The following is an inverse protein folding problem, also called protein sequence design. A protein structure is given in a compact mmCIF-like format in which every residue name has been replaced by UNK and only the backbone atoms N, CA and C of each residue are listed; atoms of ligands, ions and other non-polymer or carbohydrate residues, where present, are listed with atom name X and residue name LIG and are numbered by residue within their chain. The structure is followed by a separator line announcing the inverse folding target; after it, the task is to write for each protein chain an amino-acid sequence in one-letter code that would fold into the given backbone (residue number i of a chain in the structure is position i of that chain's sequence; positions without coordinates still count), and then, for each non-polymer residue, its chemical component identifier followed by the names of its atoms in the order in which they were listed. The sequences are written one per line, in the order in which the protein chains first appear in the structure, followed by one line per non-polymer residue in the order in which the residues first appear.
data_IF_669757740569
#
_entry.id   IF_669757740569
#
_cell.length_a   1.000
_cell.length_b   1.000
_cell.length_c   1.000
_cell.angle_alpha   90.00
_cell.angle_beta   90.00
_cell.angle_gamma   90.00
#
_symmetry.space_group_name_H-M   'P 1'
#
loop_
_entity.id
_entity.type
_entity.pdbx_description
1 polymer ?
#
# COMPACT_ATOMS: atom_id res chain seq x y z
N UNK A 1 -12.22 -18.73 20.62
CA UNK A 1 -11.77 -17.14 19.45
C UNK A 1 -10.33 -17.89 19.08
N UNK A 2 -10.51 -17.91 17.49
CA UNK A 2 -9.71 -18.51 16.42
C UNK A 2 -8.89 -16.72 16.24
N UNK A 3 -7.59 -16.59 17.40
CA UNK A 3 -7.08 -15.62 16.70
C UNK A 3 -6.74 -15.68 14.86
N UNK A 4 -7.58 -14.25 14.34
CA UNK A 4 -6.87 -14.39 13.20
C UNK A 4 -5.23 -13.37 13.18
N UNK A 5 -4.43 -14.51 12.51
CA UNK A 5 -3.06 -14.01 12.39
C UNK A 5 -2.91 -13.79 11.58
N UNK A 6 -2.31 -12.09 11.29
CA UNK A 6 -1.93 -11.25 10.71
C UNK A 6 -0.88 -11.67 9.33
N UNK A 7 -1.29 -11.74 8.31
CA UNK A 7 -0.14 -12.06 7.61
C UNK A 7 0.45 -10.83 7.10
N UNK A 8 1.53 -10.66 6.81
CA UNK A 8 2.41 -9.59 6.49
C UNK A 8 2.89 -9.97 5.46
N UNK A 9 2.85 -9.26 3.94
CA UNK A 9 3.42 -9.33 2.91
C UNK A 9 3.69 -8.18 2.50
N UNK A 10 4.76 -8.33 1.75
CA UNK A 10 5.58 -7.06 1.18
C UNK A 10 4.80 -6.30 0.26
N UNK A 11 5.47 -5.05 0.18
CA UNK A 11 4.80 -3.24 -0.36
C UNK A 11 5.37 -3.91 -1.87
N UNK A 12 4.39 -3.75 -3.12
CA UNK A 12 4.54 -4.31 -4.22
C UNK A 12 5.24 -3.46 -5.07
N UNK A 13 5.23 -2.12 -5.15
CA UNK A 13 5.68 -0.76 -5.20
C UNK A 13 7.60 -0.82 -4.67
N UNK A 14 7.55 -0.43 -3.68
CA UNK A 14 9.12 -1.20 -3.07
C UNK A 14 9.67 -2.65 -4.14
N UNK A 15 8.97 -3.49 -4.05
CA UNK A 15 9.44 -4.66 -4.85
C UNK A 15 10.24 -4.34 -5.94
N UNK A 16 8.81 -3.23 -6.93
CA UNK A 16 9.54 -3.23 -8.37
C UNK A 16 10.94 -2.17 -8.13
N UNK A 17 10.52 -1.15 -7.56
CA UNK A 17 11.92 -0.57 -7.10
C UNK A 17 12.47 -1.33 -6.74
N UNK A 18 13.20 -2.47 -6.14
CA UNK A 18 14.05 -2.63 -5.98
C UNK A 18 14.69 -3.94 -6.70
N UNK A 19 13.85 -4.47 -7.77
CA UNK A 19 13.87 -4.65 -8.85
C UNK A 19 14.43 -4.52 -10.24
N UNK A 20 13.88 -3.00 -10.17
CA UNK A 20 14.63 -2.34 -11.42
C UNK A 20 15.99 -1.64 -10.60
N UNK A 21 16.37 -1.53 -9.42
CA UNK A 21 18.01 -1.17 -9.13
C UNK A 21 18.76 -2.42 -9.47
N UNK A 22 17.90 -3.69 -8.85
CA UNK A 22 19.26 -4.85 -9.15
C UNK A 22 18.92 -5.07 -10.59
N UNK A 23 18.10 -4.68 -11.65
CA UNK A 23 18.37 -5.27 -13.03
C UNK A 23 19.07 -3.98 -13.53
N UNK A 24 19.31 -2.92 -13.00
CA UNK A 24 19.92 -1.53 -13.87
C UNK A 24 19.17 -1.54 -14.96
N UNK A 25 17.96 -1.89 -15.53
CA UNK A 25 17.27 -1.62 -16.80
C UNK A 25 17.57 -2.77 -17.65
N UNK A 26 18.34 -3.84 -16.95
CA UNK A 26 18.55 -5.06 -17.98
C UNK A 26 16.39 -5.98 -17.77
N UNK A 27 16.69 -6.08 -19.27
CA UNK A 27 14.88 -6.61 -19.33
C UNK A 27 14.71 -7.64 -19.22
N UNK A 28 15.96 -9.05 -19.17
CA UNK A 28 16.27 -10.20 -18.91
C UNK A 28 16.51 -10.36 -17.48
N UNK A 29 17.55 -9.81 -16.83
CA UNK A 29 16.91 -9.89 -15.41
C UNK A 29 16.20 -9.58 -14.60
N UNK A 30 15.44 -8.41 -14.90
CA UNK A 30 13.72 -8.05 -14.36
C UNK A 30 12.98 -9.12 -14.69
N UNK A 31 12.76 -9.77 -16.25
CA UNK A 31 11.68 -10.55 -16.49
C UNK A 31 11.93 -12.30 -15.70
N UNK A 32 13.15 -12.06 -15.59
CA UNK A 32 13.65 -13.35 -14.36
C UNK A 32 13.30 -13.45 -13.19
N UNK A 33 13.39 -12.42 -12.45
CA UNK A 33 13.26 -12.23 -11.21
C UNK A 33 11.74 -12.01 -11.02
N UNK A 34 10.75 -11.45 -11.89
CA UNK A 34 9.36 -11.25 -11.70
C UNK A 34 9.06 -12.60 -12.03
N UNK A 35 9.28 -13.75 -12.86
CA UNK A 35 8.99 -14.77 -13.05
C UNK A 35 9.25 -15.75 -12.09
N UNK A 36 10.70 -15.78 -11.03
CA UNK A 36 10.64 -16.52 -10.17
C UNK A 36 10.14 -16.28 -9.15
N UNK A 37 9.57 -15.23 -8.54
CA UNK A 37 8.91 -14.56 -7.12
C UNK A 37 7.07 -14.90 -8.20
N UNK A 38 6.58 -15.03 -9.17
CA UNK A 38 5.56 -15.31 -9.78
C UNK A 38 4.94 -16.93 -9.33
N UNK A 39 6.03 -17.20 -9.69
CA UNK A 39 6.07 -18.92 -9.78
C UNK A 39 6.72 -20.00 -8.77
N UNK A 40 6.98 -18.85 -7.64
CA UNK A 40 7.31 -19.23 -6.11
C UNK A 40 8.39 -20.20 -6.61
N UNK A 41 9.62 -19.88 -7.24
CA UNK A 41 10.83 -20.54 -7.62
C UNK A 41 12.01 -20.12 -6.75
N UNK A 42 12.11 -20.18 -5.72
CA UNK A 42 12.94 -19.82 -4.67
C UNK A 42 14.47 -20.39 -5.22
N UNK A 43 14.33 -21.47 -5.41
CA UNK A 43 15.82 -22.22 -5.82
C UNK A 43 16.78 -21.31 -7.01
N UNK A 44 15.97 -20.89 -7.81
CA UNK A 44 16.73 -20.49 -9.08
C UNK A 44 17.05 -18.99 -8.52
N UNK A 45 16.02 -18.24 -7.73
CA UNK A 45 16.43 -16.76 -7.21
C UNK A 45 17.58 -17.01 -6.62
N UNK A 46 17.98 -18.05 -5.54
CA UNK A 46 19.14 -18.05 -4.45
C UNK A 46 20.55 -18.46 -6.29
N UNK A 47 20.37 -19.49 -6.67
CA UNK A 47 21.19 -19.31 -7.48
C UNK A 47 21.77 -18.31 -8.05
N UNK A 48 20.79 -17.54 -8.83
CA UNK A 48 21.10 -16.43 -9.27
C UNK A 48 21.67 -15.44 -8.15
N UNK A 49 21.30 -15.12 -6.76
CA UNK A 49 21.87 -14.38 -6.16
C UNK A 49 23.63 -14.80 -5.60
N UNK A 50 23.59 -16.19 -5.25
CA UNK A 50 25.13 -16.85 -5.45
C UNK A 50 26.08 -16.38 -6.76
N UNK A 51 25.51 -16.66 -7.42
CA UNK A 51 26.27 -15.78 -8.93
C UNK A 51 26.69 -14.23 -9.03
N UNK A 52 25.55 -13.61 -8.71
CA UNK A 52 25.50 -12.10 -8.48
C UNK A 52 26.35 -11.50 -7.25
N UNK A 53 26.18 -12.21 -6.00
CA UNK A 53 27.62 -11.46 -5.11
C UNK A 53 28.59 -11.27 -5.09
N UNK A 54 28.89 -12.79 -6.11
CA UNK A 54 30.41 -12.58 -6.12
C UNK A 54 31.09 -11.76 -7.77
N UNK A 55 30.13 -11.50 -8.50
CA UNK A 55 30.12 -10.02 -9.33
C UNK A 55 31.17 -9.09 -8.86
N UNK A 56 32.21 -8.55 -9.24
CA UNK A 56 33.30 -7.15 -8.90
C UNK A 56 32.31 -6.20 -9.74
N UNK A 57 31.60 -6.42 -11.00
CA UNK A 57 31.19 -5.31 -11.79
C UNK A 57 29.53 -5.38 -10.98
N UNK A 58 29.33 -5.56 -9.80
CA UNK A 58 28.08 -5.58 -9.29
C UNK A 58 28.62 -4.67 -8.01
N UNK A 59 27.47 -3.40 -8.22
CA UNK A 59 27.49 -2.42 -6.62
C UNK A 59 27.10 -2.91 -5.83
N UNK A 60 27.80 -3.23 -4.67
CA UNK A 60 27.17 -2.84 -2.99
C UNK A 60 25.87 -2.63 -2.70
N UNK A 61 24.93 -1.76 -3.69
CA UNK A 61 23.69 -1.33 -3.13
C UNK A 61 22.80 -2.54 -4.34
N UNK A 62 23.18 -2.67 -4.95
CA UNK A 62 22.39 -3.90 -6.25
C UNK A 62 22.80 -5.43 -4.99
N UNK A 63 23.39 -5.52 -4.72
CA UNK A 63 23.98 -6.90 -3.76
C UNK A 63 23.09 -6.92 -2.61
N UNK A 64 22.89 -5.89 -2.12
CA UNK A 64 22.16 -5.29 -0.46
C UNK A 64 20.59 -5.56 -1.04
N UNK A 65 19.95 -5.38 -2.21
CA UNK A 65 18.66 -5.50 -2.96
C UNK A 65 18.16 -6.60 -3.16
N UNK A 66 19.21 -7.36 -3.45
CA UNK A 66 18.82 -9.11 -3.74
C UNK A 66 19.02 -9.64 -2.73
N UNK A 67 20.24 -9.37 -1.86
CA UNK A 67 19.86 -9.65 -0.49
C UNK A 67 18.57 -9.75 0.17
N UNK A 68 17.82 -8.20 0.68
CA UNK A 68 16.79 -8.20 0.83
C UNK A 68 15.36 -9.07 0.30
N UNK A 69 15.07 -8.98 -1.21
CA UNK A 69 14.69 -9.81 -1.81
C UNK A 69 14.75 -11.29 -0.76
N UNK A 70 15.74 -11.82 -1.17
CA UNK A 70 15.75 -13.19 -0.24
C UNK A 70 15.52 -13.34 0.92
N UNK A 71 15.62 -12.72 1.94
CA UNK A 71 14.99 -12.11 3.05
C UNK A 71 13.94 -11.99 3.57
N UNK A 72 13.50 -11.39 2.41
CA UNK A 72 11.72 -10.84 2.33
C UNK A 72 10.61 -11.61 1.60
N UNK A 73 11.45 -12.80 1.32
CA UNK A 73 11.31 -13.96 -0.02
C UNK A 73 9.63 -14.03 0.23
N UNK A 74 9.09 -14.46 1.67
CA UNK A 74 8.02 -15.46 1.78
C UNK A 74 6.91 -14.47 1.88
N UNK A 75 7.41 -12.45 2.59
CA UNK A 75 6.44 -11.96 2.40
C UNK A 75 5.84 -11.26 0.90
N UNK A 76 6.73 -11.63 -0.08
CA UNK A 76 6.85 -11.23 -1.42
C UNK A 76 6.18 -12.33 -2.12
N UNK A 77 6.25 -13.65 -1.89
CA UNK A 77 5.83 -14.89 -2.41
C UNK A 77 4.39 -14.68 -1.97
N UNK A 78 3.96 -13.49 -0.91
CA UNK A 78 2.24 -13.56 -0.54
C UNK A 78 1.51 -12.62 -1.52
N UNK A 79 2.49 -11.90 -2.06
CA UNK A 79 1.78 -11.17 -3.36
C UNK A 79 0.81 -11.59 -4.25
N UNK A 80 1.35 -13.08 -4.62
CA UNK A 80 1.08 -13.89 -5.34
C UNK A 80 -0.02 -15.15 -4.96
N UNK A 81 0.18 -15.60 -3.95
CA UNK A 81 -0.60 -16.52 -3.40
C UNK A 81 -1.46 -16.12 -2.29
N UNK A 82 -1.65 -15.24 -1.91
CA UNK A 82 -2.79 -15.14 -1.06
C UNK A 82 -4.02 -14.12 -2.45
N UNK A 83 -4.83 -14.95 -2.28
CA UNK A 83 -6.49 -14.92 -3.21
C UNK A 83 -7.11 -13.68 -2.19
N UNK A 84 -6.69 -12.93 -1.44
CA UNK A 84 -7.45 -11.58 -1.05
C UNK A 84 -6.51 -10.50 -1.53
N UNK A 85 -5.11 -10.92 -2.02
CA UNK A 85 -4.13 -9.37 -2.14
C UNK A 85 -4.60 -8.57 -3.09
N UNK A 86 -5.59 -7.26 -2.91
CA UNK A 86 -5.66 -6.62 -3.96
C UNK A 86 -4.65 -5.32 -4.16
N UNK A 87 -3.29 -4.99 -3.21
CA UNK A 87 -2.37 -3.88 -3.12
C UNK A 87 -2.86 -3.19 -2.60
N UNK A 88 -1.97 -2.13 -2.72
CA UNK A 88 -1.86 -0.92 -2.09
C UNK A 88 -1.56 0.57 -2.92
N UNK A 89 -2.05 1.07 -2.63
CA UNK A 89 -1.96 2.93 -3.66
C UNK A 89 -1.28 4.01 -2.89
N UNK A 90 -1.26 3.13 -1.48
CA UNK A 90 -0.52 4.22 -0.75
C UNK A 90 1.00 5.16 -1.31
N UNK A 91 2.07 4.11 -1.62
CA UNK A 91 3.05 5.18 -2.61
C UNK A 91 2.46 6.04 -3.56
N UNK A 92 1.62 5.44 -4.36
CA UNK A 92 1.22 6.32 -5.61
C UNK A 92 0.67 7.76 -5.29
N UNK A 93 -0.26 7.95 -4.05
CA UNK A 93 -1.05 8.65 -3.49
C UNK A 93 -0.02 9.63 -2.66
N UNK A 94 1.04 8.64 -2.15
CA UNK A 94 2.30 9.65 -1.06
C UNK A 94 3.60 10.41 -2.65
N UNK A 95 3.87 9.39 -2.59
CA UNK A 95 5.23 9.65 -4.19
C UNK A 95 4.83 10.60 -4.73
N UNK A 96 3.36 10.32 -5.79
CA UNK A 96 3.07 11.26 -6.88
C UNK A 96 1.89 12.58 -6.55
N UNK A 97 1.16 12.05 -5.80
CA UNK A 97 0.07 12.88 -5.44
C UNK A 97 0.50 13.84 -4.16
N UNK A 98 0.39 13.35 -3.57
CA UNK A 98 0.79 14.29 -2.19
C UNK A 98 2.18 15.16 -2.63
N UNK A 99 3.47 14.44 -2.83
CA UNK A 99 4.41 15.01 -3.26
C UNK A 99 4.94 16.21 -4.24
N UNK A 100 3.83 15.84 -5.60
CA UNK A 100 3.71 16.82 -6.50
C UNK A 100 3.03 18.17 -5.90
N UNK A 101 2.06 17.85 -5.37
CA UNK A 101 1.54 19.33 -4.75
C UNK A 101 2.47 19.75 -3.67
N UNK A 102 3.14 19.23 -2.74
CA UNK A 102 3.94 19.83 -1.67
C UNK A 102 5.22 20.46 -2.32
N UNK A 103 5.69 19.73 -3.34
CA UNK A 103 7.21 20.60 -3.95
C UNK A 103 6.44 21.67 -4.70
N UNK A 104 5.34 21.72 -5.64
CA UNK A 104 4.93 22.84 -6.04
C UNK A 104 4.74 24.39 -5.42
N UNK A 105 4.53 23.89 -3.87
CA UNK A 105 4.01 24.94 -3.35
C UNK A 105 4.66 25.12 -1.99
N UNK A 106 5.98 25.09 -1.67
CA UNK A 106 7.06 24.82 -1.07
C UNK A 106 6.32 26.16 -0.01
N UNK A 107 5.55 25.49 1.14
CA UNK A 107 5.20 26.26 2.14
C UNK A 107 5.38 25.90 3.23
N UNK A 108 5.37 26.56 4.64
CA UNK A 108 5.18 26.20 6.10
C UNK A 108 3.80 25.93 6.20
N UNK A 109 3.83 24.19 5.72
CA UNK A 109 2.13 23.76 6.28
C UNK A 109 2.24 23.23 7.45
N UNK A 110 0.98 24.10 8.56
CA UNK A 110 0.83 23.68 9.60
C UNK A 110 0.70 21.83 9.46
N UNK A 111 0.67 21.34 10.70
CA UNK A 111 0.01 19.66 10.56
C UNK A 111 -1.13 19.33 9.74
N UNK A 112 -1.92 20.12 10.36
CA UNK A 112 -3.20 20.15 10.16
C UNK A 112 -3.73 20.59 8.50
N UNK A 113 -2.98 21.40 7.89
CA UNK A 113 -3.01 21.74 6.73
C UNK A 113 -2.11 20.48 5.79
N UNK A 114 -1.58 19.80 6.66
CA UNK A 114 -0.87 18.60 5.41
C UNK A 114 -1.82 17.24 5.62
N UNK A 115 -2.62 17.35 6.11
CA UNK A 115 -3.66 16.51 6.66
C UNK A 115 -5.11 16.26 5.71
N UNK A 116 -5.43 17.54 6.27
CA UNK A 116 -6.57 18.08 5.08
C UNK A 116 -6.03 17.44 3.43
N UNK A 117 -4.87 18.43 3.21
CA UNK A 117 -4.21 18.06 1.60
C UNK A 117 -4.14 17.12 1.42
N UNK A 118 -3.60 15.92 2.42
CA UNK A 118 -3.53 15.05 1.78
C UNK A 118 -5.03 14.00 1.97
N UNK A 119 -5.74 14.34 2.45
CA UNK A 119 -6.83 13.50 2.62
C UNK A 119 -7.77 14.23 0.92
N UNK A 120 -7.68 15.51 0.44
CA UNK A 120 -8.53 15.93 -0.10
C UNK A 120 -7.64 15.07 -1.79
N UNK A 121 -6.05 15.26 -1.94
CA UNK A 121 -5.69 14.57 -3.00
C UNK A 121 -5.91 12.95 -3.38
N UNK A 122 -6.16 12.46 -1.94
CA UNK A 122 -6.62 10.72 -1.77
C UNK A 122 -8.02 10.95 -2.34
N UNK A 123 -8.92 11.23 -2.12
CA UNK A 123 -10.20 11.69 -2.50
C UNK A 123 -10.14 11.33 -3.82
N UNK A 124 -9.51 12.60 -4.45
CA UNK A 124 -9.90 12.82 -5.53
C UNK A 124 -9.26 12.21 -6.64
N UNK A 125 -8.07 11.41 -6.20
CA UNK A 125 -7.08 10.17 -6.90
C UNK A 125 -8.16 8.82 -6.94
N UNK A 126 -8.88 9.00 -5.74
CA UNK A 126 -9.54 7.73 -5.66
C UNK A 126 -11.16 7.60 -7.03
N UNK A 127 -11.55 8.73 -6.28
CA UNK A 127 -13.31 8.80 -6.77
C UNK A 127 -13.27 9.99 -7.45
N UNK A 128 -12.29 10.85 -8.17
CA UNK A 128 -12.12 12.53 -8.97
C UNK A 128 -12.39 11.76 -10.31
N UNK A 129 -12.67 10.60 -11.08
CA UNK A 129 -12.74 10.22 -12.21
C UNK A 129 -14.33 10.07 -12.27
N UNK A 130 -14.54 9.53 -11.54
CA UNK A 130 -16.24 9.54 -11.72
C UNK A 130 -17.07 10.82 -10.86
N UNK A 131 -17.72 11.48 -11.59
CA UNK A 131 -18.04 13.09 -11.12
C UNK A 131 -19.43 13.09 -10.17
N UNK A 132 -19.98 11.85 -10.78
CA UNK A 132 -21.60 11.73 -10.03
C UNK A 132 -20.80 11.42 -8.55
N UNK A 133 -20.09 10.23 -8.39
CA UNK A 133 -19.62 9.88 -7.38
C UNK A 133 -19.03 10.85 -6.63
N UNK A 134 -18.11 11.57 -7.23
CA UNK A 134 -17.31 12.37 -6.10
C UNK A 134 -18.37 13.36 -6.07
N UNK A 135 -19.39 13.96 -6.62
CA UNK A 135 -20.29 15.32 -6.54
C UNK A 135 -21.07 14.67 -4.84
N UNK A 136 -21.90 13.19 -4.99
CA UNK A 136 -22.70 12.87 -4.04
C UNK A 136 -21.81 12.79 -2.99
N UNK A 137 -20.54 12.19 -2.81
CA UNK A 137 -19.24 12.15 -1.81
C UNK A 137 -19.13 13.51 -1.29
N UNK A 138 -19.39 14.18 -1.96
CA UNK A 138 -18.51 15.58 -1.63
C UNK A 138 -19.49 16.64 -1.39
N UNK A 139 -20.77 16.84 -2.14
CA UNK A 139 -21.65 17.83 -2.16
C UNK A 139 -22.72 17.48 -1.37
N UNK A 140 -23.70 15.99 -1.78
CA UNK A 140 -25.11 15.87 -1.38
C UNK A 140 -25.25 15.60 0.19
N UNK A 141 -24.51 15.69 1.00
CA UNK A 141 -24.65 15.37 2.00
C UNK A 141 -25.10 17.08 3.03
N UNK A 142 -26.14 17.21 3.36
CA UNK A 142 -26.91 18.65 3.68
C UNK A 142 -25.83 19.08 4.71
N UNK A 143 -25.29 20.49 4.24
CA UNK A 143 -24.95 21.57 5.39
C UNK A 143 -23.69 20.96 6.26
N UNK A 144 -22.53 20.56 5.92
CA UNK A 144 -21.41 20.30 6.67
C UNK A 144 -20.21 21.15 6.61
N UNK A 145 -19.48 21.70 7.40
CA UNK A 145 -18.68 22.77 7.51
C UNK A 145 -17.37 22.28 7.23
N UNK A 146 -16.94 21.24 6.94
CA UNK A 146 -15.71 20.76 6.57
C UNK A 146 -15.74 19.57 5.86
N UNK A 147 -14.47 18.84 4.61
CA UNK A 147 -14.17 18.40 4.24
C UNK A 147 -14.09 17.00 5.04
N UNK A 148 -13.32 17.11 6.00
CA UNK A 148 -13.36 15.78 7.21
C UNK A 148 -14.63 15.41 7.39
N UNK A 149 -15.42 16.49 8.09
CA UNK A 149 -16.78 15.58 8.48
C UNK A 149 -17.62 14.96 7.04
N UNK A 150 -17.69 15.39 6.09
CA UNK A 150 -18.58 14.71 4.53
C UNK A 150 -17.54 12.99 4.35
N UNK A 151 -16.15 13.20 4.81
CA UNK A 151 -15.27 11.88 4.60
C UNK A 151 -15.79 10.72 5.60
N UNK A 152 -16.15 11.75 7.17
CA UNK A 152 -16.61 10.68 7.66
C UNK A 152 -18.04 10.30 8.62
N UNK A 153 -19.02 11.03 7.44
CA UNK A 153 -20.61 11.08 7.43
C UNK A 153 -20.97 9.83 6.44
N UNK A 154 -20.05 10.21 5.30
CA UNK A 154 -20.75 8.97 3.80
C UNK A 154 -20.19 8.28 3.50
N UNK A 155 -18.58 8.17 3.53
CA UNK A 155 -17.70 6.83 2.97
C UNK A 155 -17.61 6.11 4.22
N UNK A 156 -18.30 6.63 5.37
CA UNK A 156 -17.71 4.99 6.42
C UNK A 156 -18.47 4.19 6.41
N UNK A 157 -19.97 4.09 5.98
CA UNK A 157 -21.15 3.35 6.10
C UNK A 157 -20.63 2.13 4.58
N UNK A 158 -20.13 2.84 3.82
CA UNK A 158 -19.93 2.57 2.67
C UNK A 158 -18.54 1.74 2.40
N UNK A 159 -17.84 2.02 2.96
CA UNK A 159 -16.59 1.78 3.45
C UNK A 159 -16.29 0.35 4.40
N UNK A 160 -17.17 0.70 5.73
CA UNK A 160 -17.53 -0.45 6.78
C UNK A 160 -18.32 -1.75 5.71
N UNK A 161 -19.05 -1.23 4.83
CA UNK A 161 -19.78 -2.37 4.23
C UNK A 161 -19.16 -2.82 2.98
N UNK A 162 -18.17 -2.51 2.31
CA UNK A 162 -17.39 -2.87 1.79
C UNK A 162 -15.70 -3.44 2.36
N UNK A 163 -15.57 -2.58 3.77
CA UNK A 163 -14.40 -3.42 4.09
C UNK A 163 -14.69 -4.71 5.24
N UNK A 164 -16.21 -4.69 5.52
CA UNK A 164 -16.91 -6.21 5.64
C UNK A 164 -16.81 -7.36 4.43
N UNK A 165 -16.46 -6.97 3.15
CA UNK A 165 -15.92 -7.57 2.14
C UNK A 165 -14.93 -7.78 1.84
N UNK A 166 -13.77 -6.84 2.56
CA UNK A 166 -12.18 -6.98 1.69
C UNK A 166 -11.33 -6.44 2.41
N UNK A 167 -11.70 -5.54 3.59
CA UNK A 167 -10.54 -5.33 4.84
C UNK A 167 -9.37 -6.49 4.62
N UNK A 168 -8.61 -6.56 4.44
CA UNK A 168 -6.81 -7.13 4.63
C UNK A 168 -6.34 -7.06 6.42
N UNK A 169 -7.83 -6.23 6.82
CA UNK A 169 -7.12 -6.68 8.21
C UNK A 169 -8.56 -7.65 9.06
N UNK A 170 -8.54 -8.77 9.48
CA UNK A 170 -8.72 -9.80 9.70
C UNK A 170 -9.61 -9.73 10.55
N UNK A 171 -9.26 -9.22 11.81
CA UNK A 171 -10.03 -8.55 13.26
C UNK A 171 -11.16 -8.58 12.72
N UNK A 172 -11.29 -7.00 11.96
CA UNK A 172 -12.61 -6.49 11.72
C UNK A 172 -13.81 -7.71 11.00
N UNK A 173 -13.10 -8.73 10.42
CA UNK A 173 -14.37 -9.76 9.85
C UNK A 173 -15.00 -10.83 10.84
N UNK A 174 -14.03 -10.91 11.87
CA UNK A 174 -14.62 -11.48 13.08
C UNK A 174 -15.44 -11.04 14.51
N UNK A 175 -16.45 -11.84 15.05
CA UNK A 175 -17.13 -11.54 16.16
C UNK A 175 -16.52 -10.64 17.31
N UNK A 176 -16.89 -9.99 18.34
CA UNK A 176 -16.47 -9.13 19.49
C UNK A 176 -15.21 -9.98 20.06
N UNK A 177 -14.28 -8.41 20.08
CA UNK A 177 -13.12 -8.88 21.52
C UNK A 177 -12.24 -8.01 21.45
N UNK A 178 -11.45 -7.79 22.70
CA UNK A 178 -10.55 -6.22 22.73
C UNK A 178 -9.81 -6.00 22.17
N UNK A 179 -9.05 -6.84 20.89
CA UNK A 179 -8.32 -6.41 20.09
C UNK A 179 -9.11 -5.93 18.70
N UNK A 180 -10.08 -6.36 18.35
CA UNK A 180 -11.67 -5.53 17.58
C UNK A 180 -11.41 -4.60 18.02
N UNK A 181 -11.51 -3.97 19.18
CA UNK A 181 -11.72 -2.79 19.74
C UNK A 181 -11.01 -1.52 19.41
N UNK A 182 -9.47 -1.74 20.09
CA UNK A 182 -8.27 -1.41 20.08
C UNK A 182 -7.80 -1.21 18.57
N UNK A 183 -8.09 -2.05 17.58
CA UNK A 183 -8.40 -2.16 15.96
C UNK A 183 -8.74 -1.01 15.37
N UNK A 184 -10.46 -1.12 16.10
CA UNK A 184 -11.45 -0.23 15.59
C UNK A 184 -11.22 1.37 15.94
N UNK A 185 -10.28 1.64 16.96
CA UNK A 185 -10.25 2.81 17.27
C UNK A 185 -8.83 3.40 16.52
N UNK A 186 -7.63 2.68 16.10
CA UNK A 186 -6.70 2.72 15.48
C UNK A 186 -7.06 2.94 13.77
N UNK A 187 -7.94 1.99 13.55
CA UNK A 187 -8.14 1.77 11.77
C UNK A 187 -9.50 2.90 11.51
N UNK A 188 -8.97 4.60 11.97
CA UNK A 188 -9.67 5.30 11.07
C UNK A 188 -10.91 5.87 11.85
N UNK A 189 -11.55 5.08 12.29
CA UNK A 189 -13.20 4.51 13.45
C UNK A 189 -12.98 5.86 14.69
N UNK A 190 -12.01 6.01 15.17
CA UNK A 190 -11.73 7.02 16.39
C UNK A 190 -10.49 8.02 15.90
N UNK A 191 -10.38 8.20 14.44
CA UNK A 191 -9.68 9.37 14.62
C UNK A 191 -10.52 10.43 14.94
N UNK A 192 -10.53 11.08 16.10
CA UNK A 192 -10.83 12.21 16.93
C UNK A 192 -9.55 12.75 17.43
#
# INVERSE_FOLDING_TARGET
LRIYNPIHIYDKFHLAKAIVEISKKDKGISKNLYRWLEKDNFAELENFYENFKEKENVSQRRKEQMKMLLNQYEKIRRIYTEEDYIGSRTEALVSHECSRFLSSRPKAFSRRKIKARALYHTFFANYGKNREKAYELYFSSKRTSSLEKVIEMECLPEIVNETGKSTNMPYLRGGECPIREVLKEISQSKIF
#
